data_IF_737842370155
#
_entry.id   IF_737842370155
#
_cell.length_a   1.000
_cell.length_b   1.000
_cell.length_c   1.000
_cell.angle_alpha   90.00
_cell.angle_beta   90.00
_cell.angle_gamma   90.00
#
_symmetry.space_group_name_H-M   'P 1'
#
loop_
_entity.id
_entity.type
_entity.pdbx_description
1 polymer ?
#
# COMPACT_ATOMS: atom_id res chain seq x y z
N UNK A 1 7.48 11.75 11.88
CA UNK A 1 7.60 11.95 9.96
C UNK A 1 8.55 10.64 10.51
N UNK A 2 7.67 9.15 10.04
CA UNK A 2 8.37 7.90 10.18
C UNK A 2 9.30 8.16 8.29
N UNK A 3 10.46 7.56 8.88
CA UNK A 3 11.54 7.35 7.78
C UNK A 3 11.66 6.06 7.51
N UNK A 4 10.92 6.14 6.23
CA UNK A 4 11.44 5.20 5.30
C UNK A 4 12.43 5.24 3.51
N UNK A 5 13.32 5.91 4.41
CA UNK A 5 14.41 6.01 3.37
C UNK A 5 15.38 5.22 3.00
N UNK A 6 15.32 4.22 3.92
CA UNK A 6 15.94 2.77 3.79
C UNK A 6 15.28 1.70 3.15
N UNK A 7 13.87 1.71 3.03
CA UNK A 7 12.71 0.94 2.13
C UNK A 7 12.98 0.77 1.00
N UNK A 8 13.16 -0.70 0.20
CA UNK A 8 12.94 -0.72 -1.07
C UNK A 8 11.56 0.04 -2.20
N UNK A 9 12.20 0.63 -2.77
CA UNK A 9 11.04 1.16 -3.78
C UNK A 9 10.62 0.63 -4.94
N UNK A 10 9.31 -0.02 -5.23
CA UNK A 10 8.93 -0.51 -6.60
C UNK A 10 7.76 0.38 -7.48
N UNK A 11 8.53 0.79 -8.62
CA UNK A 11 7.43 1.46 -9.76
C UNK A 11 6.25 0.23 -9.83
N UNK A 12 4.91 1.00 -9.75
CA UNK A 12 3.91 -0.34 -9.97
C UNK A 12 3.37 0.04 -11.46
N UNK A 13 3.97 -1.21 -12.61
CA UNK A 13 3.94 -0.62 -13.78
C UNK A 13 3.80 -2.12 -14.60
N UNK A 14 2.96 -2.82 -13.84
CA UNK A 14 2.11 -4.02 -13.85
C UNK A 14 2.22 -5.43 -13.81
N UNK A 15 2.23 -6.46 -14.23
CA UNK A 15 2.06 -7.59 -13.71
C UNK A 15 3.85 -8.68 -13.02
N UNK A 16 4.86 -7.55 -13.58
CA UNK A 16 5.87 -7.94 -13.62
C UNK A 16 6.86 -7.44 -11.84
N UNK A 17 6.32 -5.80 -11.69
CA UNK A 17 6.21 -5.12 -10.24
C UNK A 17 5.22 -5.89 -9.22
N UNK A 18 3.98 -6.03 -9.75
CA UNK A 18 3.05 -6.85 -8.48
C UNK A 18 3.68 -8.47 -8.03
N UNK A 19 4.31 -9.01 -8.82
CA UNK A 19 5.03 -10.24 -8.85
C UNK A 19 6.24 -10.16 -7.80
N UNK A 20 6.74 -8.99 -7.80
CA UNK A 20 8.08 -8.49 -6.86
C UNK A 20 7.71 -7.98 -5.53
N UNK A 21 6.32 -7.38 -5.69
CA UNK A 21 5.65 -6.74 -4.15
C UNK A 21 5.20 -7.53 -3.38
N UNK A 22 4.38 -8.30 -4.15
CA UNK A 22 4.09 -10.52 -3.23
C UNK A 22 5.25 -10.86 -2.71
N UNK A 23 6.06 -10.91 -3.84
CA UNK A 23 7.51 -11.46 -2.88
C UNK A 23 8.14 -11.03 -1.55
N UNK A 24 7.91 -9.61 -1.73
CA UNK A 24 8.72 -8.93 -0.71
C UNK A 24 7.73 -9.13 0.84
N UNK A 25 6.43 -8.92 0.16
CA UNK A 25 5.30 -8.75 1.58
C UNK A 25 5.39 -10.19 1.88
N UNK A 26 5.85 -11.27 1.07
CA UNK A 26 5.26 -12.61 1.48
C UNK A 26 6.20 -13.02 2.66
N UNK A 27 7.57 -12.57 2.38
CA UNK A 27 8.55 -12.68 2.97
C UNK A 27 8.44 -11.75 4.56
N UNK A 28 7.28 -10.98 4.76
CA UNK A 28 6.96 -9.58 5.81
C UNK A 28 8.11 -8.52 5.62
N UNK A 29 8.74 -8.12 4.21
CA UNK A 29 9.91 -7.17 3.92
C UNK A 29 8.59 -6.10 3.96
N UNK A 30 9.58 -4.74 4.30
CA UNK A 30 8.79 -3.71 4.02
C UNK A 30 8.74 -2.91 3.16
N UNK A 31 7.86 -2.55 1.87
CA UNK A 31 8.20 -1.74 0.33
C UNK A 31 7.28 -0.70 0.45
N UNK A 32 7.64 -0.20 -0.43
CA UNK A 32 7.26 1.40 -0.86
C UNK A 32 6.84 1.21 -2.10
N UNK A 33 5.19 0.84 -2.52
CA UNK A 33 5.01 0.59 -3.67
C UNK A 33 4.93 2.35 -4.35
N UNK A 34 5.49 2.64 -5.27
CA UNK A 34 5.11 3.97 -6.42
C UNK A 34 4.06 3.63 -7.09
N UNK A 35 3.20 4.24 -6.92
CA UNK A 35 2.09 4.13 -7.99
C UNK A 35 1.95 5.19 -9.26
N UNK A 36 1.57 4.63 -10.36
CA UNK A 36 1.49 5.68 -11.55
C UNK A 36 0.42 7.23 -11.40
N UNK A 37 0.65 7.85 -12.41
CA UNK A 37 -0.25 9.05 -11.96
C UNK A 37 -1.65 9.01 -12.57
N UNK A 38 -2.10 7.74 -13.02
CA UNK A 38 -3.17 8.21 -13.15
C UNK A 38 -4.10 6.68 -11.68
N UNK A 39 -3.34 6.79 -11.02
CA UNK A 39 -3.56 5.81 -9.94
C UNK A 39 -4.39 6.17 -8.93
N UNK A 40 -5.80 5.90 -8.51
CA UNK A 40 -6.54 6.96 -7.70
C UNK A 40 -6.21 6.26 -6.24
N UNK A 41 -5.79 6.96 -5.35
CA UNK A 41 -5.25 7.08 -3.98
C UNK A 41 -6.38 7.76 -3.12
N UNK A 42 -7.87 7.01 -3.84
CA UNK A 42 -9.21 7.42 -2.59
C UNK A 42 -9.44 6.40 -1.70
N UNK A 43 -9.41 6.76 -0.32
CA UNK A 43 -9.61 5.54 0.29
C UNK A 43 -10.39 6.61 1.51
N UNK A 44 -11.61 5.59 2.10
CA UNK A 44 -12.24 6.41 3.29
C UNK A 44 -11.54 5.51 4.61
N UNK A 45 -10.85 6.47 5.49
CA UNK A 45 -9.64 6.31 6.21
C UNK A 45 -10.57 5.28 7.60
N UNK A 46 -11.70 5.62 7.80
CA UNK A 46 -12.28 5.25 9.29
C UNK A 46 -13.05 3.80 8.29
N UNK A 47 -13.13 3.85 7.54
CA UNK A 47 -13.29 2.36 7.26
C UNK A 47 -12.53 1.34 6.77
N UNK A 48 -11.10 1.87 6.66
CA UNK A 48 -9.99 1.35 6.70
C UNK A 48 -9.16 1.32 7.61
N UNK A 49 -9.79 1.61 8.73
CA UNK A 49 -9.01 1.94 10.12
C UNK A 49 -7.63 2.40 10.04
N UNK A 50 -7.66 3.30 9.34
CA UNK A 50 -6.33 4.27 9.56
C UNK A 50 -6.17 5.30 10.64
N UNK A 51 -5.42 5.94 10.83
CA UNK A 51 -4.88 6.62 12.05
C UNK A 51 -4.60 8.10 10.90
N UNK A 52 -4.11 8.94 11.66
CA UNK A 52 -4.11 10.60 10.62
C UNK A 52 -2.53 10.69 10.64
N UNK A 53 -1.70 10.96 9.79
CA UNK A 53 -0.36 10.97 9.83
C UNK A 53 -0.23 12.57 10.11
N UNK A 54 0.99 13.12 9.98
CA UNK A 54 1.91 14.35 10.08
C UNK A 54 1.27 15.31 9.02
N UNK A 55 0.69 14.71 8.02
CA UNK A 55 0.13 15.87 6.54
C UNK A 55 -1.22 14.94 6.62
N UNK A 56 -2.57 15.85 6.01
CA UNK A 56 -3.28 15.63 5.40
C UNK A 56 -3.93 14.53 4.77
N UNK A 57 -2.56 14.74 3.46
CA UNK A 57 -2.84 13.76 2.76
C UNK A 57 -1.84 12.68 3.42
N UNK A 58 -1.46 12.14 4.55
CA UNK A 58 -0.84 11.06 5.11
C UNK A 58 -1.86 10.26 5.86
N UNK A 59 -2.09 8.93 5.46
CA UNK A 59 -2.45 7.90 6.66
C UNK A 59 -1.96 6.86 6.93
N UNK A 60 -1.91 6.26 8.17
CA UNK A 60 -0.99 5.61 8.67
C UNK A 60 -1.65 4.49 8.91
N UNK A 61 -0.91 3.32 9.55
CA UNK A 61 -1.32 2.45 10.27
C UNK A 61 -2.65 1.26 9.44
N UNK A 62 -3.21 1.87 8.08
CA UNK A 62 -4.40 1.00 8.21
C UNK A 62 -4.25 -0.09 7.98
N UNK A 63 -5.51 -0.79 8.30
CA UNK A 63 -5.70 -2.46 7.74
C UNK A 63 -5.14 -2.97 6.24
N UNK A 64 -4.13 -3.95 6.32
CA UNK A 64 -3.80 -4.15 5.44
C UNK A 64 -4.33 -4.72 3.81
N UNK A 65 -5.52 -5.25 4.38
CA UNK A 65 -6.48 -6.19 3.40
C UNK A 65 -7.38 -5.08 2.91
N UNK A 66 -8.15 -4.53 3.97
CA UNK A 66 -9.00 -3.35 3.37
C UNK A 66 -8.55 -2.59 2.55
N UNK A 67 -7.59 -1.72 3.04
CA UNK A 67 -7.16 -0.55 2.25
C UNK A 67 -6.65 -1.33 0.76
N UNK A 68 -5.95 -2.48 0.80
CA UNK A 68 -5.75 -2.89 -0.75
C UNK A 68 -6.43 -2.92 -1.19
N UNK A 69 -7.78 -3.73 -0.99
CA UNK A 69 -9.27 -4.24 -1.69
C UNK A 69 -9.46 -3.03 -1.84
N UNK A 70 -9.96 -2.13 -1.21
CA UNK A 70 -10.68 -1.11 -1.60
C UNK A 70 -9.51 -0.50 -2.43
N UNK A 71 -8.67 -0.15 -2.84
CA UNK A 71 -7.81 0.11 -3.67
C UNK A 71 -7.89 -0.19 -5.12
N UNK A 72 -7.73 -1.94 -5.03
CA UNK A 72 -7.74 -2.60 -6.05
C UNK A 72 -8.96 -2.46 -7.38
N UNK A 73 -10.42 -2.54 -5.80
CA UNK A 73 -11.26 -2.57 -6.74
C UNK A 73 -11.61 -0.92 -7.47
N UNK A 74 -11.18 0.24 -6.55
CA UNK A 74 -11.40 1.29 -7.18
C UNK A 74 -10.75 1.44 -8.65
N UNK A 75 -9.31 0.84 -9.04
CA UNK A 75 -8.52 1.25 -9.76
C UNK A 75 -8.51 -0.24 -10.72
N UNK A 76 -9.36 -1.29 -10.99
CA UNK A 76 -9.67 -2.67 -11.65
C UNK A 76 -8.35 -3.31 -11.45
N UNK A 77 -7.83 -3.19 -10.56
CA UNK A 77 -6.35 -3.66 -9.91
C UNK A 77 -5.98 -5.00 -9.25
N UNK A 78 -6.56 -6.55 -9.73
CA UNK A 78 -6.46 -7.83 -9.30
C UNK A 78 -5.16 -8.12 -8.47
N UNK A 79 -3.85 -7.98 -9.16
CA UNK A 79 -2.89 -8.42 -8.44
C UNK A 79 -2.45 -7.18 -7.04
N UNK A 80 -3.03 -6.28 -6.87
CA UNK A 80 -3.26 -5.49 -5.70
C UNK A 80 -4.20 -6.27 -4.42
N UNK A 81 -5.24 -6.45 -4.75
CA UNK A 81 -6.11 -7.51 -4.30
C UNK A 81 -5.44 -8.99 -3.43
N UNK A 82 -4.90 -9.50 -4.64
CA UNK A 82 -3.67 -10.65 -4.15
C UNK A 82 -3.00 -10.01 -3.02
N UNK A 83 -2.30 -9.14 -3.13
CA UNK A 83 -1.32 -8.64 -2.48
C UNK A 83 -2.18 -8.02 -0.73
N UNK A 84 -3.18 -7.44 -0.98
CA UNK A 84 -4.14 -7.34 0.25
C UNK A 84 -3.71 -8.95 0.77
N UNK A 85 -4.19 -9.86 0.72
CA UNK A 85 -4.46 -10.79 1.69
C UNK A 85 -2.89 -11.37 2.14
N UNK A 86 -2.05 -10.78 1.62
CA UNK A 86 -0.62 -11.77 1.76
C UNK A 86 -0.18 -10.98 2.59
N UNK A 87 -0.59 -9.46 2.55
CA UNK A 87 0.14 -8.08 3.75
C UNK A 87 -0.80 -8.16 5.14
N UNK A 88 -2.26 -9.21 4.79
CA UNK A 88 -2.74 -9.26 5.80
C UNK A 88 -2.27 -10.22 6.83
N UNK A 89 -1.92 -12.05 5.91
CA UNK A 89 -1.42 -12.94 6.28
C UNK A 89 -0.31 -12.81 7.53
N UNK A 90 0.76 -11.66 6.40
CA UNK A 90 1.90 -11.01 7.13
C UNK A 90 1.87 -10.27 8.18
N UNK A 91 0.66 -9.90 8.65
CA UNK A 91 0.57 -9.23 9.71
C UNK A 91 0.58 -7.73 9.62
N UNK A 92 1.40 -7.13 8.35
CA UNK A 92 1.47 -5.87 7.78
C UNK A 92 0.06 -5.27 7.67
N UNK A 93 0.83 -3.77 8.04
CA UNK A 93 0.00 -2.51 7.82
C UNK A 93 0.19 -1.41 6.78
N UNK A 94 -0.35 -0.48 6.56
CA UNK A 94 -0.28 0.19 5.02
C UNK A 94 -0.42 1.27 5.59
N UNK A 95 0.98 2.38 5.00
CA UNK A 95 0.49 3.85 5.05
C UNK A 95 0.19 4.20 3.67
N UNK A 96 -0.46 5.05 3.41
CA UNK A 96 -1.01 5.47 2.03
C UNK A 96 -0.75 7.00 1.71
N UNK A 97 0.21 7.71 1.09
CA UNK A 97 0.88 9.01 0.82
C UNK A 97 0.37 9.34 -0.46
N UNK A 98 -1.06 10.29 0.08
CA UNK A 98 -1.68 10.63 -1.88
C UNK A 98 -1.31 11.71 -2.37
N UNK A 99 -0.14 12.67 -1.53
CA UNK A 99 0.68 13.67 -2.36
C UNK A 99 1.90 13.04 -3.04
N UNK A 100 2.89 12.08 -2.42
CA UNK A 100 3.79 11.36 -3.40
C UNK A 100 3.24 10.00 -4.32
N UNK A 101 2.24 9.49 -4.12
CA UNK A 101 1.31 8.59 -4.83
C UNK A 101 2.43 7.56 -3.68
N UNK A 102 2.24 7.28 -2.69
CA UNK A 102 2.95 5.96 -2.46
C UNK A 102 1.99 5.17 -1.44
N UNK A 103 2.57 3.62 -1.67
CA UNK A 103 1.45 3.03 -0.65
C UNK A 103 2.71 2.35 0.01
N UNK A 104 3.35 2.29 1.24
CA UNK A 104 3.91 1.37 2.15
C UNK A 104 3.72 0.48 2.72
N UNK A 105 4.23 -0.56 2.69
CA UNK A 105 3.49 -1.75 3.16
C UNK A 105 4.56 -1.73 4.71
N UNK A 106 4.56 -2.29 6.08
CA UNK A 106 5.22 -2.66 6.65
C UNK A 106 4.97 -3.33 7.75
N UNK A 107 5.28 -3.62 8.82
CA UNK A 107 5.12 -3.94 10.40
C UNK A 107 4.40 -3.06 10.79
#
# INVERSE_FOLDING_TARGET
>A
MRDYSNMPTLHWEGPISAKKAIAQVHHAEPVILQMPEDFVLAIDAPACGCEAGDAATHHIDCHAENTLKTLAEENNEPALAELAEIAHEAGQVVDIQTDTRRIIIHD
#
